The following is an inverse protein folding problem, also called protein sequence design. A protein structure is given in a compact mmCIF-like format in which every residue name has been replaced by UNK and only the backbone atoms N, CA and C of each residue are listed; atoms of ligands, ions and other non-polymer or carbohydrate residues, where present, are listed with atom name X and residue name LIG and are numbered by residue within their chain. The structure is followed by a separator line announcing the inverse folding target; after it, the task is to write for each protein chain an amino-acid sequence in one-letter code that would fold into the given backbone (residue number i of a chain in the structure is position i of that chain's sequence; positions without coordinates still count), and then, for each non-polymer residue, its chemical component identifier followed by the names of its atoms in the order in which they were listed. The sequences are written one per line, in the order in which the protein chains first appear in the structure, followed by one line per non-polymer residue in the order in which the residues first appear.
data_IF_397200735906
#
_entry.id   IF_397200735906
#
_cell.length_a   1.000
_cell.length_b   1.000
_cell.length_c   1.000
_cell.angle_alpha   90.00
_cell.angle_beta   90.00
_cell.angle_gamma   90.00
#
_symmetry.space_group_name_H-M   'P 1'
#
loop_
_entity.id
_entity.type
_entity.pdbx_description
1 polymer ?
#
# COMPACT_ATOMS: atom_id res chain seq x y z
N UNK A 1 -7.40 59.91 24.72
CA UNK A 1 -6.64 58.80 24.41
C UNK A 1 -6.69 57.74 24.57
N UNK A 2 -7.18 57.30 23.44
CA UNK A 2 -7.94 55.94 22.89
C UNK A 2 -7.56 54.54 22.25
N UNK A 3 -5.77 54.88 21.92
CA UNK A 3 -5.09 54.16 21.47
C UNK A 3 -4.56 52.64 22.15
N UNK A 4 -4.57 52.44 23.19
CA UNK A 4 -4.29 51.06 23.42
C UNK A 4 -5.68 50.53 23.43
N UNK A 5 -7.06 50.26 23.45
CA UNK A 5 -8.05 49.58 23.07
C UNK A 5 -8.06 49.35 21.49
N UNK A 6 -7.93 50.08 20.84
CA UNK A 6 -7.82 50.04 19.33
C UNK A 6 -6.58 48.89 18.93
N UNK A 7 -5.40 48.96 19.21
CA UNK A 7 -4.02 48.25 18.99
C UNK A 7 -4.08 47.01 19.78
N UNK A 8 -4.88 46.57 20.64
CA UNK A 8 -5.66 45.23 21.26
C UNK A 8 -6.21 44.70 20.31
N UNK A 9 -7.67 45.39 19.98
CA UNK A 9 -8.37 45.19 19.36
C UNK A 9 -7.95 44.38 17.87
N UNK A 10 -6.98 45.28 17.03
CA UNK A 10 -6.35 44.52 16.07
C UNK A 10 -5.64 43.63 15.67
N UNK A 11 -4.81 43.19 17.20
CA UNK A 11 -3.85 42.26 18.00
C UNK A 11 -4.70 40.66 17.40
N UNK A 12 -6.35 41.25 18.60
CA UNK A 12 -6.68 40.17 19.10
C UNK A 12 -7.80 39.76 17.59
N UNK A 13 -8.07 39.98 16.63
CA UNK A 13 -8.53 39.99 15.66
C UNK A 13 -7.92 39.22 14.66
N UNK A 14 -6.42 39.67 14.64
CA UNK A 14 -5.30 39.24 13.95
C UNK A 14 -4.54 37.19 14.32
N UNK A 15 -4.95 37.38 15.64
CA UNK A 15 -4.48 36.23 16.08
C UNK A 15 -5.88 35.36 16.34
N UNK A 16 -7.14 35.68 16.34
CA UNK A 16 -7.99 34.80 15.67
C UNK A 16 -8.43 34.35 14.39
N UNK A 17 -7.75 35.20 13.61
CA UNK A 17 -7.62 34.85 11.84
C UNK A 17 -6.53 33.78 11.79
N UNK A 18 -5.83 33.82 12.46
CA UNK A 18 -4.42 32.96 12.53
C UNK A 18 -5.16 31.18 13.53
N UNK A 19 -5.45 31.47 14.71
CA UNK A 19 -5.63 30.47 14.97
C UNK A 19 -7.02 29.67 14.49
N UNK A 20 -8.10 30.16 14.04
CA UNK A 20 -9.26 29.70 13.21
C UNK A 20 -8.51 28.49 12.19
N UNK A 21 -7.33 29.19 11.30
CA UNK A 21 -7.22 28.09 10.36
C UNK A 21 -6.57 26.97 11.00
N UNK A 22 -5.46 27.10 11.61
CA UNK A 22 -4.77 26.10 12.54
C UNK A 22 -5.62 25.09 12.95
N UNK A 23 -7.00 25.53 13.96
CA UNK A 23 -7.50 24.20 14.32
C UNK A 23 -8.64 23.64 14.08
N UNK A 24 -9.13 24.54 12.18
CA UNK A 24 -9.27 23.93 11.13
C UNK A 24 -8.64 22.78 10.91
N UNK A 25 -7.03 22.97 10.47
CA UNK A 25 -6.47 21.69 10.14
C UNK A 25 -6.24 21.12 10.85
N UNK A 26 -5.99 20.74 12.22
CA UNK A 26 -5.93 20.18 12.73
C UNK A 26 -6.77 19.34 13.01
N UNK A 27 -8.48 19.94 12.95
CA UNK A 27 -9.42 18.77 13.03
C UNK A 27 -9.97 18.09 11.73
N UNK A 28 -9.47 18.62 11.09
CA UNK A 28 -9.07 18.22 9.45
C UNK A 28 -8.25 16.28 9.44
N UNK A 29 -7.03 16.76 10.30
CA UNK A 29 -6.11 16.12 9.86
C UNK A 29 -6.27 14.75 11.01
N UNK A 30 -7.08 14.86 12.40
CA UNK A 30 -7.60 14.19 13.11
C UNK A 30 -8.54 13.79 12.64
N UNK A 31 -9.51 13.85 11.61
CA UNK A 31 -10.83 13.55 11.23
C UNK A 31 -10.25 11.88 10.30
N UNK A 32 -9.53 12.70 9.20
CA UNK A 32 -8.92 12.13 8.10
C UNK A 32 -8.20 10.60 8.85
N UNK A 33 -7.31 10.87 10.06
CA UNK A 33 -6.62 9.93 10.69
C UNK A 33 -7.39 8.55 11.16
N UNK A 34 -8.77 9.44 11.23
CA UNK A 34 -9.51 8.70 12.29
C UNK A 34 -10.20 7.10 11.34
N UNK A 35 -10.35 8.33 10.30
CA UNK A 35 -11.20 7.36 9.11
C UNK A 35 -10.08 6.37 7.91
N UNK A 36 -8.89 7.04 8.41
CA UNK A 36 -8.04 5.73 8.10
C UNK A 36 -7.71 4.81 8.49
N UNK A 37 -7.76 4.67 10.08
CA UNK A 37 -7.63 3.44 11.15
C UNK A 37 -9.17 2.69 10.99
N UNK A 38 -9.60 3.48 10.76
CA UNK A 38 -10.96 2.24 9.95
C UNK A 38 -11.00 1.62 8.92
N UNK A 39 -10.62 1.74 7.53
CA UNK A 39 -10.62 1.19 6.91
C UNK A 39 -9.10 0.31 6.87
N UNK A 40 -8.20 0.62 7.56
CA UNK A 40 -7.18 -0.54 8.00
C UNK A 40 -7.50 -2.02 8.89
N UNK A 41 -8.17 -1.81 9.82
CA UNK A 41 -9.37 -3.16 10.10
C UNK A 41 -9.60 -3.82 8.78
N UNK A 42 -10.41 -3.30 8.29
CA UNK A 42 -10.93 -4.30 7.16
C UNK A 42 -9.82 -4.30 6.14
N UNK A 43 -8.51 -3.78 5.60
CA UNK A 43 -7.42 -4.34 5.10
C UNK A 43 -6.41 -5.73 5.71
N UNK A 44 -6.44 -5.67 7.15
CA UNK A 44 -5.78 -6.31 7.62
C UNK A 44 -6.30 -7.93 7.62
N UNK A 45 -7.72 -7.85 7.47
CA UNK A 45 -8.70 -8.97 7.71
C UNK A 45 -8.45 -9.71 6.33
N UNK A 46 -8.65 -8.70 5.26
CA UNK A 46 -8.45 -9.47 3.50
C UNK A 46 -6.89 -9.37 3.12
N UNK A 47 -5.64 -8.98 3.66
CA UNK A 47 -4.92 -9.02 3.85
C UNK A 47 -3.88 -10.06 4.16
N UNK A 48 -4.15 -10.69 5.41
CA UNK A 48 -4.33 -12.08 5.87
C UNK A 48 -4.14 -13.11 5.15
N UNK A 49 -5.95 -13.02 4.13
CA UNK A 49 -5.68 -14.29 3.11
C UNK A 49 -4.85 -14.39 2.39
N UNK A 50 -4.74 -13.14 1.34
CA UNK A 50 -3.65 -13.03 0.37
C UNK A 50 -1.92 -13.48 0.87
N UNK A 51 -1.55 -13.28 1.89
CA UNK A 51 -0.64 -13.71 2.20
C UNK A 51 -0.34 -15.50 1.83
N UNK A 52 -1.23 -16.72 2.07
CA UNK A 52 -0.83 -17.85 1.56
C UNK A 52 -0.79 -18.43 0.43
N UNK A 53 -1.24 -17.42 -0.58
CA UNK A 53 -1.74 -17.32 -2.16
C UNK A 53 -0.37 -17.38 -2.98
N UNK A 54 0.41 -16.68 -2.48
CA UNK A 54 1.78 -16.12 -2.85
C UNK A 54 2.70 -18.28 -3.05
N UNK A 55 2.61 -19.00 -2.37
CA UNK A 55 3.09 -20.38 -1.99
C UNK A 55 2.77 -21.07 -3.16
N UNK A 56 1.59 -20.99 -4.11
CA UNK A 56 0.90 -21.76 -5.34
C UNK A 56 1.49 -21.23 -6.32
N UNK A 57 2.35 -22.79 -6.82
CA UNK A 57 3.46 -22.54 -7.69
C UNK A 57 2.73 -22.49 -8.63
N UNK A 58 2.84 -21.95 -9.79
CA UNK A 58 2.91 -21.91 -11.31
C UNK A 58 2.41 -23.48 -11.67
N UNK A 59 3.05 -24.36 -11.35
CA UNK A 59 2.86 -25.31 -11.75
C UNK A 59 1.82 -25.98 -11.45
N UNK A 60 1.61 -25.96 -10.23
CA UNK A 60 0.31 -26.42 -9.71
C UNK A 60 -1.11 -26.00 -10.55
N UNK A 61 -1.04 -24.94 -10.70
CA UNK A 61 -2.68 -24.21 -11.10
C UNK A 61 -2.54 -24.81 -12.95
N UNK A 62 -0.77 -25.27 -13.29
CA UNK A 62 -0.84 -25.19 -14.79
C UNK A 62 -0.63 -26.91 -15.16
N UNK A 63 -1.16 -27.47 -14.01
CA UNK A 63 -0.94 -29.41 -13.95
C UNK A 63 0.48 -29.65 -14.57
N UNK A 64 1.55 -29.01 -14.86
CA UNK A 64 2.95 -29.15 -15.55
C UNK A 64 3.87 -30.83 -15.09
N UNK A 65 3.95 -30.97 -16.01
CA UNK A 65 4.35 -32.56 -15.71
C UNK A 65 5.70 -32.37 -15.12
N UNK A 66 6.12 -33.93 -14.65
CA UNK A 66 7.05 -34.23 -13.27
C UNK A 66 8.71 -33.00 -14.39
N UNK A 67 9.18 -33.67 -15.59
CA UNK A 67 9.85 -33.13 -16.23
C UNK A 67 9.76 -32.05 -16.24
N UNK A 68 9.11 -31.30 -16.63
CA UNK A 68 8.58 -29.55 -17.04
C UNK A 68 9.34 -28.92 -15.84
N UNK A 69 8.31 -29.50 -14.14
CA UNK A 69 8.75 -28.81 -12.92
C UNK A 69 10.59 -29.09 -12.91
N UNK A 70 10.99 -30.33 -13.37
CA UNK A 70 12.65 -30.04 -12.97
C UNK A 70 13.18 -29.17 -13.69
N UNK A 71 13.05 -28.99 -15.01
CA UNK A 71 13.69 -28.05 -16.17
C UNK A 71 13.22 -26.65 -15.39
N UNK A 72 11.90 -26.28 -14.37
CA UNK A 72 11.60 -24.58 -14.25
C UNK A 72 12.48 -24.03 -13.07
N UNK A 73 13.26 -23.14 -13.61
CA UNK A 73 13.59 -21.99 -12.22
C UNK A 73 12.95 -21.50 -11.30
N UNK A 74 11.66 -21.33 -11.65
CA UNK A 74 10.82 -21.07 -10.27
C UNK A 74 10.37 -22.62 -9.46
N UNK A 75 10.26 -23.36 -10.19
CA UNK A 75 9.94 -24.71 -9.15
C UNK A 75 11.51 -24.60 -8.20
N UNK A 76 12.57 -24.71 -8.61
CA UNK A 76 13.99 -24.70 -8.14
C UNK A 76 14.57 -23.70 -7.53
N UNK A 77 13.86 -22.75 -7.43
CA UNK A 77 13.76 -21.53 -6.35
C UNK A 77 12.44 -21.02 -5.68
N UNK A 78 12.38 -21.86 -4.12
CA UNK A 78 10.95 -21.52 -3.65
C UNK A 78 10.94 -20.40 -3.01
N UNK A 79 11.72 -19.76 -2.85
CA UNK A 79 12.38 -18.96 -2.01
C UNK A 79 11.80 -17.46 -3.08
N UNK A 80 11.21 -17.64 -4.17
CA UNK A 80 10.91 -16.51 -5.08
C UNK A 80 9.75 -17.06 -5.79
N UNK A 81 8.36 -16.18 -6.12
CA UNK A 81 7.76 -16.48 -6.69
C UNK A 81 7.85 -16.73 -8.16
N UNK A 82 7.32 -17.25 -9.21
CA UNK A 82 7.68 -17.69 -10.43
C UNK A 82 7.87 -15.98 -11.23
N UNK A 83 7.39 -15.14 -10.81
CA UNK A 83 7.21 -13.78 -11.99
C UNK A 83 8.45 -13.33 -11.37
N UNK A 84 8.69 -12.99 -10.19
CA UNK A 84 10.35 -12.73 -10.04
C UNK A 84 11.00 -13.35 -10.13
N UNK A 85 11.15 -14.57 -10.51
CA UNK A 85 11.89 -15.80 -11.01
C UNK A 85 12.46 -15.06 -12.40
N UNK A 86 11.22 -15.30 -13.01
CA UNK A 86 11.24 -14.27 -14.18
C UNK A 86 11.48 -13.25 -14.86
N UNK A 87 11.60 -12.28 -13.81
CA UNK A 87 11.64 -10.86 -13.88
C UNK A 87 13.02 -10.67 -14.58
N UNK A 88 12.97 -9.50 -15.89
CA UNK A 88 13.73 -9.28 -16.47
C UNK A 88 14.82 -8.36 -16.08
N UNK A 89 16.08 -8.68 -16.77
CA UNK A 89 17.13 -7.80 -15.81
C UNK A 89 16.79 -6.15 -15.87
N UNK A 90 16.27 -5.65 -16.40
CA UNK A 90 15.53 -3.81 -16.29
C UNK A 90 14.58 -4.04 -15.19
N UNK A 91 14.59 -5.11 -14.18
CA UNK A 91 12.96 -4.95 -13.40
C UNK A 91 12.19 -4.86 -13.81
N UNK A 92 11.89 -5.08 -15.97
CA UNK A 92 10.34 -5.26 -16.26
C UNK A 92 9.79 -6.91 -15.96
N UNK A 93 8.54 -7.02 -15.32
CA UNK A 93 7.74 -8.13 -15.84
C UNK A 93 7.78 -9.04 -17.10
N UNK A 94 7.08 -10.02 -17.33
CA UNK A 94 7.01 -10.53 -18.61
C UNK A 94 5.47 -10.17 -18.78
N UNK A 95 5.35 -10.10 -20.35
CA UNK A 95 3.72 -10.08 -20.61
C UNK A 95 2.64 -11.26 -20.07
N UNK A 96 3.37 -12.37 -20.06
CA UNK A 96 2.90 -13.37 -19.87
C UNK A 96 2.16 -13.69 -18.62
N UNK A 97 3.18 -12.89 -17.58
CA UNK A 97 2.76 -12.50 -16.17
C UNK A 97 2.13 -11.36 -15.79
N UNK A 98 1.72 -10.77 -16.32
CA UNK A 98 0.92 -9.34 -15.93
C UNK A 98 -0.81 -10.06 -16.36
N UNK A 99 -1.08 -10.95 -17.06
CA UNK A 99 -2.22 -12.05 -17.12
C UNK A 99 -2.43 -12.83 -16.45
N UNK A 100 -1.09 -13.11 -15.51
CA UNK A 100 -1.23 -14.59 -14.60
C UNK A 100 -1.92 -14.60 -13.56
N UNK A 101 -2.69 -15.45 -12.99
CA UNK A 101 -3.48 -15.47 -11.87
C UNK A 101 -2.53 -15.77 -11.00
N UNK A 102 -1.67 -15.99 -10.46
CA UNK A 102 -0.68 -16.33 -9.94
C UNK A 102 -0.25 -14.75 -9.22
N UNK A 103 0.24 -13.99 -10.48
CA UNK A 103 0.60 -12.38 -10.45
C UNK A 103 -0.34 -11.55 -9.92
N UNK A 104 -1.76 -11.67 -10.54
CA UNK A 104 -3.11 -11.12 -10.01
C UNK A 104 -3.13 -11.11 -8.27
N UNK A 105 -3.11 -12.32 -8.13
CA UNK A 105 -3.04 -12.61 -6.14
C UNK A 105 -2.01 -12.44 -5.58
N UNK A 106 -0.94 -12.27 -6.27
CA UNK A 106 0.27 -11.61 -5.60
C UNK A 106 0.13 -10.48 -4.11
N UNK A 107 0.78 -10.64 -3.18
CA UNK A 107 0.49 -9.53 -1.89
C UNK A 107 1.19 -9.01 -2.54
N UNK A 108 0.33 -7.35 -2.54
CA UNK A 108 0.88 -6.32 -2.46
C UNK A 108 2.15 -5.43 -2.07
N UNK A 109 3.26 -5.34 -2.57
CA UNK A 109 4.47 -4.94 -1.77
C UNK A 109 4.14 -4.00 -0.80
N UNK A 110 3.90 -4.21 1.19
CA UNK A 110 4.04 -3.35 2.06
C UNK A 110 5.39 -2.69 1.51
N UNK A 111 5.48 -1.14 1.23
CA UNK A 111 6.76 -0.49 1.29
C UNK A 111 7.04 -0.34 2.63
N UNK A 112 8.36 -0.97 3.09
CA UNK A 112 8.69 -0.82 4.31
C UNK A 112 9.27 0.66 4.85
#
# INVERSE_FOLDING_TARGET
MEWPTTVSAMILLALLRVAIPIAVTIIFIKLLKWLDERWKQEADLEGAEVVKVGNVGCWEINKCPAEQRAACKAYNNPDKPCWQVFREKNGRLQERCIGCDVFRHAPVPVTA
#
